data_IF_710661211034
#
_entry.id   IF_710661211034
#
_cell.length_a   1.000
_cell.length_b   1.000
_cell.length_c   1.000
_cell.angle_alpha   90.00
_cell.angle_beta   90.00
_cell.angle_gamma   90.00
#
_symmetry.space_group_name_H-M   'P 1'
#
loop_
_entity.id
_entity.type
_entity.pdbx_description
1 polymer ?
#
# COMPACT_ATOMS: atom_id res chain seq x y z
N UNK A 1 55.14 -37.49 40.95
CA UNK A 1 54.42 -36.69 40.79
C UNK A 1 54.32 -35.98 39.55
N UNK A 2 53.41 -35.86 38.62
CA UNK A 2 52.91 -35.15 37.80
C UNK A 2 51.40 -35.25 37.39
N UNK A 3 50.96 -34.01 38.04
CA UNK A 3 49.60 -33.59 38.27
C UNK A 3 48.87 -34.17 36.89
N UNK A 4 47.75 -34.65 37.03
CA UNK A 4 46.47 -34.31 35.70
C UNK A 4 46.23 -33.09 36.02
N UNK A 5 46.24 -32.25 34.79
CA UNK A 5 45.67 -31.17 34.75
C UNK A 5 43.52 -31.68 34.24
N UNK A 6 42.98 -31.07 35.39
CA UNK A 6 41.79 -31.25 35.22
C UNK A 6 41.38 -29.90 34.41
N UNK A 7 41.15 -29.86 33.10
CA UNK A 7 40.52 -28.88 32.23
C UNK A 7 39.31 -29.09 31.98
N UNK A 8 38.16 -29.00 32.98
CA UNK A 8 36.55 -28.50 32.59
C UNK A 8 36.35 -28.31 31.24
N UNK A 9 35.14 -28.83 30.71
CA UNK A 9 34.57 -29.09 29.18
C UNK A 9 33.98 -27.28 29.12
N UNK A 10 33.92 -27.11 28.02
CA UNK A 10 33.94 -25.60 27.79
C UNK A 10 32.43 -25.71 26.81
N UNK A 11 31.13 -26.93 27.56
CA UNK A 11 30.19 -27.15 26.69
C UNK A 11 29.04 -26.36 27.25
N UNK A 12 28.93 -26.05 28.45
CA UNK A 12 27.74 -25.27 28.76
C UNK A 12 27.14 -23.94 27.87
N UNK A 13 28.54 -22.90 27.84
CA UNK A 13 28.20 -21.54 26.83
C UNK A 13 27.43 -22.22 25.15
N UNK A 14 27.83 -22.96 24.80
CA UNK A 14 27.87 -22.84 23.39
C UNK A 14 26.36 -23.59 23.15
N UNK A 15 25.32 -24.90 24.07
CA UNK A 15 23.89 -25.15 24.55
C UNK A 15 22.90 -23.86 24.90
N UNK A 16 23.50 -23.01 25.51
CA UNK A 16 22.57 -21.62 25.94
C UNK A 16 22.74 -20.31 24.58
N UNK A 17 23.63 -20.32 24.00
CA UNK A 17 24.03 -19.56 22.63
C UNK A 17 22.99 -20.07 21.53
N UNK A 18 22.98 -21.18 21.17
CA UNK A 18 22.56 -22.21 20.24
C UNK A 18 21.00 -21.92 20.36
N UNK A 19 19.71 -22.23 22.24
CA UNK A 19 18.73 -22.39 21.93
C UNK A 19 18.44 -20.76 21.96
N UNK A 20 19.39 -19.86 22.57
CA UNK A 20 18.89 -18.57 21.92
C UNK A 20 18.48 -17.91 21.03
N UNK A 21 19.64 -18.36 19.86
CA UNK A 21 19.35 -18.44 18.66
C UNK A 21 18.11 -19.02 17.77
N UNK A 22 17.93 -20.31 18.29
CA UNK A 22 16.88 -21.21 17.87
C UNK A 22 15.69 -20.47 18.34
N UNK A 23 15.43 -19.75 19.28
CA UNK A 23 14.23 -18.78 20.05
C UNK A 23 14.35 -17.79 19.06
N UNK A 24 15.14 -17.12 18.91
CA UNK A 24 15.02 -16.00 18.17
C UNK A 24 14.64 -16.56 16.34
N UNK A 25 15.00 -17.22 15.90
CA UNK A 25 14.59 -17.68 14.51
C UNK A 25 13.01 -17.88 14.36
N UNK A 26 12.74 -18.80 15.48
CA UNK A 26 11.40 -18.94 15.33
C UNK A 26 9.83 -17.86 15.68
N UNK A 27 10.92 -16.87 16.16
CA UNK A 27 10.09 -15.20 16.58
C UNK A 27 9.65 -14.97 14.98
N UNK A 28 10.90 -14.57 14.19
CA UNK A 28 10.98 -14.32 13.06
C UNK A 28 10.37 -14.67 11.93
N UNK A 29 10.67 -15.99 12.18
CA UNK A 29 9.88 -17.22 11.40
C UNK A 29 8.26 -16.52 11.15
N UNK A 30 7.36 -16.49 12.71
CA UNK A 30 6.04 -16.28 13.39
C UNK A 30 6.24 -14.73 12.50
N UNK A 31 7.03 -14.00 12.59
CA UNK A 31 6.58 -12.50 12.17
C UNK A 31 6.64 -12.52 10.73
N UNK A 32 6.91 -13.47 10.34
CA UNK A 32 7.37 -13.41 8.44
C UNK A 32 5.84 -13.97 8.41
N UNK A 33 5.53 -15.08 8.79
CA UNK A 33 3.99 -15.63 8.26
C UNK A 33 3.16 -14.26 8.49
N UNK A 34 3.18 -13.86 9.65
CA UNK A 34 2.05 -13.13 9.67
C UNK A 34 1.99 -11.74 8.54
N UNK A 35 3.44 -11.12 8.01
CA UNK A 35 3.48 -10.65 7.36
C UNK A 35 2.69 -10.54 5.96
N UNK A 36 3.13 -11.99 5.64
CA UNK A 36 3.02 -12.92 4.35
C UNK A 36 1.32 -12.64 4.29
N UNK A 37 0.70 -13.40 5.19
CA UNK A 37 -1.14 -13.70 5.48
C UNK A 37 -1.68 -11.67 5.54
N UNK A 38 -0.75 -10.93 6.19
CA UNK A 38 -1.13 -9.26 6.32
C UNK A 38 -1.25 -8.78 4.78
N UNK A 39 -0.23 -9.44 3.81
CA UNK A 39 0.07 -8.91 2.61
C UNK A 39 -1.20 -9.91 1.70
N UNK A 40 -1.25 -10.87 1.98
CA UNK A 40 -2.45 -11.68 1.12
C UNK A 40 -3.53 -11.34 1.28
N UNK A 41 -4.62 -10.74 2.36
CA UNK A 41 -5.49 -9.88 2.53
C UNK A 41 -5.42 -9.09 2.13
N UNK A 42 -4.48 -8.21 1.88
CA UNK A 42 -4.35 -6.67 1.44
C UNK A 42 -4.37 -6.92 -0.41
N UNK A 43 -4.06 -8.19 -0.78
CA UNK A 43 -4.02 -8.28 -2.09
C UNK A 43 -5.48 -8.68 -2.85
N UNK A 44 -6.28 -9.95 -2.08
CA UNK A 44 -7.27 -10.11 -1.91
C UNK A 44 -8.57 -9.02 -1.73
N UNK A 45 -8.42 -8.05 -0.73
CA UNK A 45 -9.06 -6.66 -0.71
C UNK A 45 -9.12 -5.56 -2.05
N UNK A 46 -7.55 -5.87 -2.72
CA UNK A 46 -7.23 -4.95 -3.85
C UNK A 46 -7.94 -5.62 -4.36
N UNK A 47 -7.68 -6.93 -5.46
CA UNK A 47 -8.53 -7.57 -6.54
C UNK A 47 -9.90 -7.08 -6.03
N UNK A 48 -10.79 -7.57 -5.28
CA UNK A 48 -12.16 -7.43 -4.69
C UNK A 48 -12.48 -5.70 -5.61
N UNK A 49 -12.11 -4.88 -4.82
CA UNK A 49 -12.51 -3.61 -5.07
C UNK A 49 -12.15 -3.48 -6.35
N UNK A 50 -11.32 -3.97 -7.46
CA UNK A 50 -10.70 -3.78 -8.56
C UNK A 50 -12.07 -4.38 -9.75
N UNK A 51 -12.47 -5.54 -9.19
CA UNK A 51 -13.57 -6.01 -9.82
C UNK A 51 -15.10 -5.60 -9.40
N UNK A 52 -14.96 -4.87 -8.61
CA UNK A 52 -16.19 -4.12 -7.85
C UNK A 52 -16.60 -3.07 -9.37
N UNK A 53 -14.88 -2.24 -9.07
CA UNK A 53 -15.23 -0.94 -10.26
C UNK A 53 -15.29 -1.34 -10.97
N UNK A 54 -14.48 -2.27 -11.62
CA UNK A 54 -14.87 -2.70 -13.44
C UNK A 54 -16.78 -3.02 -13.49
N UNK A 55 -16.98 -3.71 -12.77
CA UNK A 55 -18.70 -3.87 -12.27
C UNK A 55 -19.54 -2.50 -12.55
N UNK A 56 -19.22 -2.05 -12.09
CA UNK A 56 -19.59 -0.23 -11.71
C UNK A 56 -19.78 0.02 -13.46
N UNK A 57 -21.09 -0.07 -14.12
CA UNK A 57 -21.22 0.25 -15.43
C UNK A 57 -21.65 2.21 -15.39
N UNK A 58 -20.95 2.93 -14.12
CA UNK A 58 -21.84 3.85 -14.47
C UNK A 58 -20.37 4.94 -13.57
N UNK A 59 -19.10 5.70 -14.26
CA UNK A 59 -18.74 6.71 -13.78
C UNK A 59 -18.95 7.61 -13.01
N UNK A 60 -18.87 7.47 -11.31
CA UNK A 60 -19.56 8.32 -10.60
C UNK A 60 -18.88 9.86 -10.89
N UNK A 61 -18.24 10.10 -11.67
CA UNK A 61 -17.57 11.48 -11.75
C UNK A 61 -17.96 11.98 -13.17
N UNK A 62 -18.69 11.07 -13.49
CA UNK A 62 -19.32 12.22 -15.35
C UNK A 62 -20.11 13.32 -14.70
N UNK A 63 -19.50 13.70 -15.81
CA UNK A 63 -19.67 15.61 -16.10
C UNK A 63 -19.83 15.97 -17.50
N UNK A 64 -20.06 17.20 -17.44
CA UNK A 64 -20.01 17.66 -18.81
C UNK A 64 -18.72 18.04 -19.43
N UNK A 65 -17.58 18.30 -18.89
CA UNK A 65 -16.10 18.90 -19.62
C UNK A 65 -15.39 18.13 -18.66
N UNK A 66 -14.10 17.54 -18.75
CA UNK A 66 -13.48 16.59 -18.13
C UNK A 66 -12.87 17.70 -16.95
N UNK A 67 -12.72 19.26 -17.22
CA UNK A 67 -12.86 20.14 -16.02
C UNK A 67 -13.72 19.55 -14.63
N UNK A 68 -14.80 19.65 -14.84
CA UNK A 68 -15.70 19.10 -14.38
C UNK A 68 -15.49 17.84 -13.36
N UNK A 69 -15.37 17.08 -14.22
CA UNK A 69 -14.94 15.47 -13.67
C UNK A 69 -13.94 15.75 -12.58
N UNK A 70 -12.74 16.23 -12.90
CA UNK A 70 -11.21 16.59 -12.24
C UNK A 70 -11.95 17.04 -10.96
N UNK A 71 -12.53 18.07 -10.81
CA UNK A 71 -13.38 19.08 -10.09
C UNK A 71 -13.98 17.92 -8.73
N UNK A 72 -14.66 17.62 -9.29
CA UNK A 72 -15.71 16.29 -8.77
C UNK A 72 -14.53 15.44 -8.01
N UNK A 73 -13.60 15.14 -8.74
CA UNK A 73 -12.68 13.84 -8.30
C UNK A 73 -11.73 14.38 -7.12
N UNK A 74 -11.18 15.80 -7.12
CA UNK A 74 -10.46 16.52 -6.29
C UNK A 74 -10.99 16.65 -4.97
N UNK A 75 -12.34 17.10 -5.22
CA UNK A 75 -12.96 17.83 -3.87
C UNK A 75 -13.71 16.28 -3.03
N UNK A 76 -13.81 15.03 -3.75
CA UNK A 76 -13.50 14.42 -2.84
C UNK A 76 -12.54 13.99 -2.11
N UNK A 77 -11.42 13.45 -2.56
CA UNK A 77 -9.83 13.41 -2.36
C UNK A 77 -9.91 13.68 -1.37
N UNK A 78 -10.11 15.02 -1.23
CA UNK A 78 -10.17 16.28 0.07
C UNK A 78 -10.69 15.96 1.36
N UNK A 79 -11.94 15.22 1.06
CA UNK A 79 -12.60 14.56 2.29
C UNK A 79 -12.38 13.00 2.71
N UNK A 80 -11.67 12.16 2.16
CA UNK A 80 -11.46 11.11 2.55
C UNK A 80 -10.82 10.45 4.03
N UNK A 81 -11.49 9.84 4.59
CA UNK A 81 -10.78 9.48 6.04
C UNK A 81 -10.32 8.40 5.60
N UNK A 82 -9.78 7.38 6.68
CA UNK A 82 -9.12 6.09 7.52
C UNK A 82 -9.96 5.07 6.92
N UNK A 83 -11.27 5.05 6.53
CA UNK A 83 -12.13 3.83 6.99
C UNK A 83 -11.94 3.31 6.07
N UNK A 84 -12.21 1.66 5.79
CA UNK A 84 -11.93 0.97 4.39
C UNK A 84 -12.85 1.40 3.31
N UNK A 85 -14.18 1.86 3.75
CA UNK A 85 -15.29 2.57 2.61
C UNK A 85 -14.70 3.54 1.92
N UNK A 86 -13.73 4.85 2.88
CA UNK A 86 -13.38 6.04 2.18
C UNK A 86 -11.93 5.48 1.43
N UNK A 87 -11.01 4.50 2.11
CA UNK A 87 -10.44 4.03 1.07
C UNK A 87 -10.52 3.57 0.04
N UNK A 88 -11.36 2.27 -0.08
CA UNK A 88 -12.13 1.89 -1.70
C UNK A 88 -12.60 2.80 -2.75
N UNK A 89 -13.38 3.88 -1.76
CA UNK A 89 -13.29 5.21 -2.65
C UNK A 89 -12.44 6.04 -3.30
N UNK A 90 -11.58 6.22 -2.83
CA UNK A 90 -10.16 6.91 -2.87
C UNK A 90 -9.69 6.14 -3.92
N UNK A 91 -9.58 5.07 -3.93
CA UNK A 91 -9.06 4.03 -4.97
C UNK A 91 -9.69 3.96 -6.07
N UNK A 92 -10.99 4.13 -5.93
CA UNK A 92 -12.41 4.37 -7.18
C UNK A 92 -11.26 5.61 -7.91
N UNK A 93 -11.71 6.73 -7.27
CA UNK A 93 -11.25 7.78 -7.34
C UNK A 93 -10.20 8.06 -8.36
N UNK A 94 -9.08 7.83 -8.06
CA UNK A 94 -7.82 7.25 -8.89
C UNK A 94 -7.93 6.58 -10.09
N UNK A 95 -8.35 5.39 -9.92
CA UNK A 95 -8.77 4.86 -11.18
C UNK A 95 -9.63 5.81 -12.33
N UNK A 96 -10.60 6.72 -11.95
CA UNK A 96 -11.09 7.12 -12.82
C UNK A 96 -10.09 8.46 -13.37
N UNK A 97 -9.45 9.03 -12.32
CA UNK A 97 -8.48 9.81 -12.68
C UNK A 97 -7.91 9.08 -14.06
N UNK A 98 -7.28 7.99 -13.72
CA UNK A 98 -6.10 7.58 -14.75
C UNK A 98 -6.91 7.13 -16.13
N UNK A 99 -7.97 6.75 -16.13
CA UNK A 99 -8.74 6.66 -16.84
C UNK A 99 -9.41 8.16 -18.03
N UNK A 100 -9.32 9.09 -17.19
CA UNK A 100 -9.80 10.40 -17.57
C UNK A 100 -7.96 10.62 -18.54
N UNK A 101 -7.29 10.29 -18.04
CA UNK A 101 -5.72 10.77 -18.42
C UNK A 101 -5.41 10.21 -19.72
N UNK A 102 -6.02 8.59 -19.84
CA UNK A 102 -5.89 8.12 -21.11
C UNK A 102 -6.84 8.23 -22.31
N UNK A 103 -8.28 8.46 -21.82
CA UNK A 103 -9.06 8.60 -23.00
C UNK A 103 -8.72 10.60 -23.68
N UNK A 104 -7.74 11.35 -22.76
CA UNK A 104 -7.63 12.48 -23.49
C UNK A 104 -6.58 12.80 -24.40
N UNK A 105 -6.54 13.37 -25.18
CA UNK A 105 -5.93 13.43 -26.16
C UNK A 105 -4.18 14.29 -26.27
N UNK A 106 -4.56 15.25 -25.11
CA UNK A 106 -3.78 16.23 -23.61
C UNK A 106 -3.79 15.86 -22.82
N UNK A 107 -3.28 15.15 -22.11
CA UNK A 107 -2.76 14.42 -20.97
C UNK A 107 -2.20 15.65 -20.08
N UNK A 108 -1.36 16.37 -20.69
CA UNK A 108 -0.21 17.23 -19.97
C UNK A 108 -1.56 18.72 -19.67
N UNK A 109 -2.64 18.75 -20.52
CA UNK A 109 -3.90 19.90 -19.77
C UNK A 109 -4.20 19.57 -18.46
N UNK A 110 -4.44 18.30 -18.98
CA UNK A 110 -5.43 17.95 -17.46
C UNK A 110 -4.01 18.19 -15.89
N UNK A 111 -2.77 17.59 -16.35
CA UNK A 111 -1.81 17.54 -15.44
C UNK A 111 -1.61 19.09 -14.64
N UNK A 112 -1.68 19.92 -15.90
CA UNK A 112 -1.26 21.37 -15.76
C UNK A 112 -2.46 22.21 -15.11
N UNK A 113 -3.82 21.17 -15.14
CA UNK A 113 -4.78 21.95 -14.01
C UNK A 113 -5.02 21.50 -12.78
N UNK A 114 -4.92 20.15 -12.61
CA UNK A 114 -4.72 19.59 -11.42
C UNK A 114 -3.52 20.56 -10.62
N UNK A 115 -2.65 20.80 -11.18
CA UNK A 115 -1.27 21.25 -10.45
C UNK A 115 -1.78 22.83 -9.75
N UNK A 116 -2.35 23.37 -10.67
CA UNK A 116 -2.99 25.09 -10.39
C UNK A 116 -3.67 24.96 -9.69
N UNK A 117 -4.68 23.71 -9.39
CA UNK A 117 -5.69 23.70 -8.16
C UNK A 117 -5.29 23.42 -6.92
N UNK A 118 -3.88 22.50 -6.71
CA UNK A 118 -3.60 21.80 -5.72
C UNK A 118 -2.51 22.21 -5.58
N UNK A 119 -1.64 22.79 -5.96
CA UNK A 119 0.05 23.14 -6.12
C UNK A 119 0.76 21.65 -6.51
N UNK A 120 1.91 22.13 -7.22
CA UNK A 120 2.91 21.09 -7.91
C UNK A 120 3.05 19.93 -6.43
N UNK A 121 3.04 20.14 -5.35
CA UNK A 121 3.36 18.57 -4.25
C UNK A 121 2.17 17.34 -4.60
N UNK A 122 0.92 18.28 -4.28
CA UNK A 122 -0.07 17.28 -4.05
C UNK A 122 -0.58 16.76 -5.47
N UNK A 123 -0.22 17.65 -6.77
CA UNK A 123 -0.39 17.42 -8.01
C UNK A 123 0.32 15.91 -7.86
N UNK A 124 1.27 15.83 -8.04
CA UNK A 124 2.50 14.86 -7.97
C UNK A 124 1.82 13.63 -7.38
N UNK A 125 1.48 13.57 -6.40
CA UNK A 125 0.63 12.54 -5.53
C UNK A 125 -0.85 12.25 -6.04
N UNK A 126 -1.20 12.84 -6.99
CA UNK A 126 -2.46 12.68 -7.15
C UNK A 126 -2.36 11.82 -9.08
N UNK A 127 -1.24 11.96 -9.99
CA UNK A 127 -1.62 11.55 -11.02
C UNK A 127 -0.33 10.37 -11.04
N UNK A 128 0.44 10.41 -10.29
CA UNK A 128 2.02 9.28 -10.31
C UNK A 128 1.43 8.28 -9.02
#
# INVERSE_FOLDING_TARGET
>A
SGEIENTTNPIPTLESEIEDTTNLNSIVESEIENLEDSITILLTDISRTIQLMTKSLTNPFIGRTWKTQVDKMLTQLATYGRTRKDLNQKIQTYYYFRKLLDQHADPAMIKDFIERKQGKRKAKDTWH
#
